data_IF_204627138970
#
_entry.id   IF_204627138970
#
_cell.length_a   1.000
_cell.length_b   1.000
_cell.length_c   1.000
_cell.angle_alpha   90.00
_cell.angle_beta   90.00
_cell.angle_gamma   90.00
#
_symmetry.space_group_name_H-M   'P 1'
#
loop_
_entity.id
_entity.type
_entity.pdbx_description
1 polymer ?
#
# COMPACT_ATOMS: atom_id res chain seq x y z
N UNK A 1 13.14 -16.74 1.36
CA UNK A 1 11.69 -15.85 1.50
C UNK A 1 11.71 -14.49 1.91
N UNK A 2 12.75 -13.35 2.47
CA UNK A 2 12.68 -12.07 2.71
C UNK A 2 11.28 -11.53 2.31
N UNK A 3 10.49 -10.98 2.51
CA UNK A 3 9.39 -9.98 2.64
C UNK A 3 10.58 -8.97 1.54
N UNK A 4 10.15 -9.10 0.14
CA UNK A 4 10.83 -8.41 -0.85
C UNK A 4 10.17 -7.15 -1.27
N UNK A 5 8.70 -6.63 -0.40
CA UNK A 5 8.14 -5.63 -1.55
C UNK A 5 8.75 -4.42 -0.63
N UNK A 6 9.09 -4.18 0.29
CA UNK A 6 8.91 -2.88 1.33
C UNK A 6 10.64 -2.14 0.88
N UNK A 7 11.28 -2.74 1.07
CA UNK A 7 13.13 -2.34 1.27
C UNK A 7 13.32 -2.09 0.38
N UNK A 8 12.91 -1.94 -0.97
CA UNK A 8 13.90 -1.59 -2.19
C UNK A 8 13.21 -0.46 -3.04
N UNK A 9 11.41 0.13 -2.51
CA UNK A 9 11.44 1.32 -2.96
C UNK A 9 11.69 2.28 -2.54
N UNK A 10 11.97 3.56 -3.28
CA UNK A 10 12.08 4.92 -3.21
C UNK A 10 10.83 5.41 -2.54
N UNK A 11 10.58 5.44 -1.54
CA UNK A 11 9.05 6.45 -0.76
C UNK A 11 8.55 7.39 -1.77
N UNK A 12 9.58 8.27 -2.58
CA UNK A 12 9.07 9.55 -3.62
C UNK A 12 8.41 8.45 -5.08
N UNK A 13 8.87 7.17 -5.52
CA UNK A 13 7.98 6.75 -6.48
C UNK A 13 6.94 5.66 -5.77
N UNK A 14 6.63 4.94 -5.18
CA UNK A 14 5.34 4.33 -4.55
C UNK A 14 4.33 4.93 -4.41
N UNK A 15 3.71 4.64 -5.30
CA UNK A 15 1.88 4.96 -5.22
C UNK A 15 1.26 3.57 -4.83
N UNK A 16 0.30 4.25 -3.95
CA UNK A 16 -1.06 3.34 -3.29
C UNK A 16 -2.26 3.47 -4.28
N UNK A 17 -2.40 2.61 -5.03
CA UNK A 17 -4.08 2.81 -5.41
C UNK A 17 -5.02 2.09 -4.86
N UNK A 18 -6.23 2.35 -5.09
CA UNK A 18 -7.46 2.74 -4.31
C UNK A 18 -8.85 2.62 -5.13
N UNK A 19 -9.82 1.97 -4.44
CA UNK A 19 -10.92 1.84 -5.73
C UNK A 19 -10.72 1.15 -6.85
N UNK A 20 -9.84 0.59 -6.94
CA UNK A 20 -9.86 -0.25 -8.06
C UNK A 20 -10.24 -1.40 -8.77
N UNK A 21 -10.79 -2.03 -9.72
CA UNK A 21 -11.04 -2.99 -9.81
C UNK A 21 -10.20 -3.78 -10.90
N UNK A 22 -10.32 -3.67 -12.38
CA UNK A 22 -9.74 -3.60 -13.63
C UNK A 22 -8.30 -3.06 -13.73
N UNK A 23 -7.27 -3.37 -13.66
CA UNK A 23 -5.58 -2.99 -13.81
C UNK A 23 -5.45 -2.85 -15.35
N UNK A 24 -6.14 -3.35 -16.40
CA UNK A 24 -5.73 -3.50 -17.46
C UNK A 24 -6.93 -2.84 -18.53
N UNK A 25 -7.95 -2.20 -18.01
CA UNK A 25 -8.87 -1.59 -18.29
C UNK A 25 -8.99 -0.21 -17.98
N UNK A 26 -9.09 1.03 -18.60
CA UNK A 26 -9.40 2.70 -18.04
C UNK A 26 -11.06 2.44 -17.62
N UNK A 27 -10.67 3.21 -15.75
CA UNK A 27 -12.27 2.26 -15.37
C UNK A 27 -12.91 4.09 -16.23
N UNK A 28 -13.54 3.81 -16.92
CA UNK A 28 -14.78 5.25 -17.31
C UNK A 28 -15.86 5.62 -16.02
N UNK A 29 -15.97 6.64 -15.43
CA UNK A 29 -16.78 6.98 -14.25
C UNK A 29 -16.39 6.33 -13.36
N UNK A 30 -15.52 5.39 -12.83
CA UNK A 30 -14.92 4.94 -11.53
C UNK A 30 -13.54 5.57 -11.26
N UNK A 31 -13.43 6.31 -10.09
CA UNK A 31 -12.31 6.90 -9.99
C UNK A 31 -11.38 5.95 -8.72
N UNK A 32 -10.37 5.55 -9.83
CA UNK A 32 -9.66 5.36 -8.47
C UNK A 32 -8.52 5.87 -8.54
N UNK A 33 -8.00 5.57 -7.14
CA UNK A 33 -7.36 6.91 -7.06
C UNK A 33 -5.87 6.51 -6.38
N UNK A 34 -5.00 7.03 -7.24
CA UNK A 34 -3.77 6.91 -6.90
C UNK A 34 -2.83 7.83 -5.74
N UNK A 35 -2.26 7.48 -4.36
CA UNK A 35 -1.63 8.20 -3.58
C UNK A 35 -0.58 7.96 -3.40
N UNK A 36 0.37 8.70 -2.93
CA UNK A 36 1.88 8.99 -2.55
C UNK A 36 1.59 8.04 -1.12
N UNK A 37 2.80 7.64 -0.76
CA UNK A 37 3.30 7.24 0.16
C UNK A 37 4.40 7.95 0.75
N UNK A 38 3.66 8.01 2.52
CA UNK A 38 4.73 9.27 3.12
C UNK A 38 5.91 8.44 3.66
N UNK A 39 5.61 7.48 4.51
CA UNK A 39 6.50 6.59 5.06
C UNK A 39 5.82 4.98 5.03
N UNK A 40 7.01 3.96 4.86
CA UNK A 40 6.53 2.76 5.43
C UNK A 40 7.09 2.88 7.09
N UNK A 41 6.36 1.85 7.95
CA UNK A 41 6.69 0.77 9.34
C UNK A 41 6.23 -0.49 9.08
N UNK A 42 7.57 -0.89 8.80
CA UNK A 42 7.99 -2.11 8.90
C UNK A 42 7.50 -2.87 10.15
N UNK A 43 6.91 -3.53 10.76
CA UNK A 43 7.28 -4.76 12.63
C UNK A 43 8.49 -4.63 12.83
N UNK A 44 9.12 -3.76 13.72
CA UNK A 44 10.39 -3.92 14.62
C UNK A 44 10.62 -5.62 14.65
N UNK A 45 9.91 -6.46 15.13
CA UNK A 45 10.45 -7.95 15.03
C UNK A 45 10.04 -8.56 13.60
N UNK A 46 10.33 -7.92 12.33
CA UNK A 46 9.76 -8.63 11.29
C UNK A 46 10.70 -9.67 11.01
N UNK A 47 10.35 -11.18 10.68
CA UNK A 47 11.76 -12.08 10.42
C UNK A 47 11.78 -12.57 11.48
N UNK A 48 11.03 -12.40 12.91
CA UNK A 48 11.37 -12.66 14.14
C UNK A 48 10.93 -13.49 15.03
N UNK A 49 10.51 -14.56 15.54
CA UNK A 49 11.90 -15.40 15.61
C UNK A 49 12.20 -16.46 14.61
N UNK A 50 11.19 -16.63 13.98
CA UNK A 50 11.31 -17.21 12.49
C UNK A 50 11.02 -16.49 10.99
N UNK A 51 12.11 -16.50 10.10
CA UNK A 51 12.02 -15.71 8.96
C UNK A 51 10.65 -15.10 8.63
N UNK A 52 9.64 -15.88 8.37
CA UNK A 52 8.40 -15.29 8.40
C UNK A 52 7.62 -14.80 9.26
N UNK A 53 8.00 -14.57 10.77
CA UNK A 53 6.79 -13.60 11.94
C UNK A 53 6.66 -12.93 11.62
N UNK A 54 6.17 -12.05 11.88
CA UNK A 54 5.47 -10.39 12.11
C UNK A 54 5.87 -9.81 10.68
N UNK A 55 5.26 -10.57 9.24
CA UNK A 55 5.37 -10.08 8.45
C UNK A 55 4.14 -9.19 7.59
N UNK A 56 4.36 -7.80 8.73
CA UNK A 56 3.78 -6.72 8.28
C UNK A 56 4.00 -5.77 8.63
N UNK A 57 3.38 -4.70 7.94
CA UNK A 57 3.84 -3.02 7.89
C UNK A 57 2.60 -2.28 7.71
N UNK A 58 2.48 -1.13 8.09
CA UNK A 58 2.31 -0.11 7.73
C UNK A 58 2.69 0.83 6.49
N UNK A 59 1.73 1.59 5.92
CA UNK A 59 2.01 2.82 4.85
C UNK A 59 1.44 3.69 5.03
N UNK A 60 2.01 5.05 6.24
CA UNK A 60 1.11 5.93 6.11
C UNK A 60 1.07 6.63 4.75
N UNK A 61 0.23 7.33 4.14
CA UNK A 61 -0.36 8.23 2.71
C UNK A 61 0.25 9.81 3.09
N UNK A 62 0.70 10.26 1.71
CA UNK A 62 0.79 11.86 2.20
C UNK A 62 0.13 12.80 2.21
N UNK A 63 -1.24 11.89 1.87
CA UNK A 63 -2.60 12.26 2.23
C UNK A 63 -4.08 11.68 2.24
N UNK A 64 -4.91 12.47 2.90
CA UNK A 64 -5.99 11.25 3.37
C UNK A 64 -6.48 10.50 2.02
N UNK A 65 -7.10 9.30 2.23
CA UNK A 65 -7.83 9.04 0.83
C UNK A 65 -9.44 9.52 1.12
N UNK A 66 -9.49 10.20 0.36
CA UNK A 66 -10.91 10.42 -0.47
C UNK A 66 -12.03 9.08 -0.07
N UNK A 67 -12.99 9.37 0.78
CA UNK A 67 -13.83 7.78 0.83
C UNK A 67 -15.02 8.12 -0.47
N UNK A 68 -15.24 6.83 -0.95
CA UNK A 68 -15.91 6.56 -2.23
C UNK A 68 -16.59 5.46 -1.78
N UNK A 69 -18.14 4.89 -2.49
CA UNK A 69 -18.64 3.63 -2.68
C UNK A 69 -17.53 2.43 -3.11
N UNK A 70 -15.87 2.94 -3.41
CA UNK A 70 -15.23 1.68 -3.84
C UNK A 70 -14.30 1.93 -2.75
N UNK A 71 -13.95 3.04 -2.02
CA UNK A 71 -12.93 2.96 -1.26
C UNK A 71 -13.16 3.29 0.26
N UNK A 72 -13.35 2.52 1.39
CA UNK A 72 -13.76 2.85 2.48
C UNK A 72 -12.76 1.67 3.24
N UNK A 73 -12.37 2.32 4.56
CA UNK A 73 -11.83 1.24 5.32
C UNK A 73 -12.32 -0.02 5.95
N UNK A 74 -11.43 -1.28 6.04
CA UNK A 74 -12.01 -2.65 5.99
C UNK A 74 -12.18 -2.68 7.62
#
# INVERSE_FOLDING_TARGET
PRSRNLRRASLRSLRIRVGEYNLYQAELGHTSQDLVAERFLVHPRFGSPKRLSNDIGLVKLASEVPLSSYAVPA
#
